data_IF_346920572322
#
_entry.id   IF_346920572322
#
_cell.length_a   1.000
_cell.length_b   1.000
_cell.length_c   1.000
_cell.angle_alpha   90.00
_cell.angle_beta   90.00
_cell.angle_gamma   90.00
#
_symmetry.space_group_name_H-M   'P 1'
#
loop_
_entity.id
_entity.type
_entity.pdbx_description
1 polymer ?
#
# COMPACT_ATOMS: atom_id res chain seq x y z
N UNK A 1 22.98 -10.14 13.03
CA UNK A 1 22.08 -9.65 11.75
C UNK A 1 22.05 -10.51 10.12
N UNK A 2 23.43 -10.24 9.61
CA UNK A 2 24.04 -10.93 8.48
C UNK A 2 23.73 -12.41 8.63
N UNK A 3 24.17 -12.82 9.72
CA UNK A 3 24.19 -14.53 9.37
C UNK A 3 22.47 -15.08 9.40
N UNK A 4 21.49 -14.07 9.91
CA UNK A 4 20.14 -14.59 10.48
C UNK A 4 19.47 -14.09 8.91
N UNK A 5 20.18 -13.11 7.98
CA UNK A 5 20.17 -12.78 6.54
C UNK A 5 19.95 -13.87 5.78
N UNK A 6 21.55 -14.27 5.47
CA UNK A 6 22.11 -15.69 5.16
C UNK A 6 21.10 -16.91 5.23
N UNK A 7 20.79 -17.05 6.69
CA UNK A 7 19.84 -18.14 6.92
C UNK A 7 18.63 -18.44 6.10
N UNK A 8 18.22 -16.82 6.16
CA UNK A 8 16.54 -16.72 5.53
C UNK A 8 16.90 -17.10 4.06
N UNK A 9 18.07 -16.97 3.19
CA UNK A 9 18.77 -17.14 1.71
C UNK A 9 18.02 -18.50 1.91
N UNK A 10 18.80 -19.32 3.08
CA UNK A 10 18.85 -21.16 2.58
C UNK A 10 17.55 -21.70 2.64
N UNK A 11 16.74 -21.17 3.69
CA UNK A 11 15.17 -21.61 4.18
C UNK A 11 14.20 -21.25 3.15
N UNK A 12 14.15 -20.22 2.29
CA UNK A 12 13.28 -19.05 1.68
C UNK A 12 13.76 -18.79 0.36
N UNK A 13 14.35 -19.77 0.05
CA UNK A 13 15.23 -19.01 -1.36
C UNK A 13 14.16 -19.38 -2.53
N UNK A 14 13.38 -20.19 -2.19
CA UNK A 14 12.16 -20.23 -3.32
C UNK A 14 11.22 -19.21 -3.56
N UNK A 15 11.06 -18.19 -1.68
CA UNK A 15 10.62 -16.88 -2.01
C UNK A 15 11.22 -15.71 -2.55
N UNK A 16 12.23 -15.96 -3.15
CA UNK A 16 13.31 -14.73 -3.33
C UNK A 16 12.21 -14.19 -4.62
N UNK A 17 11.34 -14.63 -5.41
CA UNK A 17 11.02 -13.79 -6.44
C UNK A 17 9.83 -12.57 -5.43
N UNK A 18 9.27 -13.25 -4.35
CA UNK A 18 8.89 -12.80 -3.50
C UNK A 18 9.07 -10.97 -3.17
N UNK A 19 10.34 -11.61 -2.75
CA UNK A 19 11.36 -10.37 -2.34
C UNK A 19 11.38 -9.43 -2.82
N UNK A 20 12.10 -9.70 -4.17
CA UNK A 20 12.14 -8.61 -5.18
C UNK A 20 10.66 -7.87 -5.68
N UNK A 21 9.25 -8.18 -5.74
CA UNK A 21 8.48 -7.52 -5.77
C UNK A 21 8.09 -6.93 -4.64
N UNK A 22 8.09 -7.41 -3.52
CA UNK A 22 8.45 -6.25 -2.62
C UNK A 22 8.80 -5.11 -2.71
N UNK A 23 10.33 -5.11 -2.96
CA UNK A 23 10.93 -4.38 -2.98
C UNK A 23 11.25 -3.20 -3.73
N UNK A 24 10.55 -3.77 -5.10
CA UNK A 24 9.91 -2.77 -6.32
C UNK A 24 8.90 -2.21 -6.01
N UNK A 25 7.96 -2.85 -5.16
CA UNK A 25 6.45 -2.20 -4.92
C UNK A 25 6.94 -1.26 -3.93
N UNK A 26 7.76 -1.36 -2.88
CA UNK A 26 8.16 -0.32 -1.78
C UNK A 26 8.92 0.81 -2.58
N UNK A 27 10.09 1.01 -3.76
CA UNK A 27 10.43 1.56 -4.82
C UNK A 27 9.26 2.23 -4.89
N UNK A 28 8.19 1.97 -5.69
CA UNK A 28 7.52 2.38 -6.63
C UNK A 28 6.46 3.15 -5.57
N UNK A 29 6.28 3.07 -4.35
CA UNK A 29 5.10 3.66 -3.43
C UNK A 29 6.14 5.09 -3.24
N UNK A 30 7.63 4.60 -2.89
CA UNK A 30 8.22 5.88 -2.29
C UNK A 30 8.19 7.06 -3.48
N UNK A 31 9.20 6.55 -4.86
CA UNK A 31 8.38 7.07 -6.01
C UNK A 31 7.08 8.34 -5.61
N UNK A 32 6.05 7.54 -5.39
CA UNK A 32 4.69 8.40 -5.80
C UNK A 32 4.26 9.07 -4.76
N UNK A 33 4.91 8.74 -3.54
CA UNK A 33 4.74 9.62 -1.98
C UNK A 33 5.53 10.72 -2.52
N UNK A 34 7.22 10.29 -2.66
CA UNK A 34 7.89 11.64 -3.33
C UNK A 34 7.42 12.66 -4.34
N UNK A 35 6.52 12.31 -5.30
CA UNK A 35 6.05 12.91 -6.55
C UNK A 35 4.74 13.51 -5.87
N UNK A 36 4.11 12.81 -5.33
CA UNK A 36 3.03 13.54 -4.39
C UNK A 36 3.29 14.68 -3.34
N UNK A 37 4.20 14.09 -2.69
CA UNK A 37 4.48 15.49 -1.73
C UNK A 37 5.55 16.77 -2.20
N UNK A 38 5.95 16.53 -2.94
CA UNK A 38 7.09 17.44 -4.01
C UNK A 38 5.99 18.14 -4.84
N UNK A 39 4.54 17.62 -5.28
CA UNK A 39 4.19 18.24 -6.00
C UNK A 39 2.47 19.13 -5.51
N UNK A 40 2.10 19.77 -6.49
CA UNK A 40 0.73 20.26 -5.82
C UNK A 40 -0.89 19.37 -5.08
N UNK A 41 0.24 18.24 -4.86
CA UNK A 41 -1.54 17.24 -4.44
C UNK A 41 -1.83 17.38 -2.96
N UNK A 42 -0.96 18.42 -1.97
CA UNK A 42 -1.03 18.92 -0.91
C UNK A 42 -1.67 20.01 -0.60
N UNK A 43 -1.70 21.06 -1.66
CA UNK A 43 -2.29 22.18 -1.49
C UNK A 43 -2.93 22.69 -2.54
N UNK A 44 -3.84 21.63 -2.91
CA UNK A 44 -4.75 22.11 -4.25
C UNK A 44 -5.84 20.33 -4.28
N UNK A 45 -6.88 20.68 -4.14
CA UNK A 45 -7.98 19.81 -3.86
C UNK A 45 -8.25 18.96 -4.97
N UNK A 46 -7.17 18.57 -5.47
CA UNK A 46 -7.08 17.47 -6.86
C UNK A 46 -7.91 16.02 -6.88
N UNK A 47 -7.47 15.66 -5.35
CA UNK A 47 -8.65 14.15 -4.81
C UNK A 47 -10.07 15.30 -4.67
N UNK A 48 -10.66 15.73 -4.67
CA UNK A 48 -11.87 16.07 -4.42
C UNK A 48 -12.24 16.18 -5.75
N UNK A 49 -11.72 16.77 -6.82
CA UNK A 49 -11.73 16.65 -8.07
C UNK A 49 -11.91 15.37 -8.88
N UNK A 50 -11.02 14.42 -8.20
CA UNK A 50 -10.50 13.02 -8.98
C UNK A 50 -11.86 12.46 -8.55
N UNK A 51 -12.39 12.41 -7.52
CA UNK A 51 -13.59 11.56 -6.46
C UNK A 51 -14.80 12.61 -7.06
N UNK A 52 -15.23 14.01 -7.25
CA UNK A 52 -16.23 14.99 -7.96
C UNK A 52 -16.29 14.00 -9.62
N UNK A 53 -15.03 13.98 -10.59
CA UNK A 53 -15.48 13.61 -11.22
C UNK A 53 -15.53 11.92 -11.93
N UNK A 54 -15.24 10.85 -11.28
CA UNK A 54 -15.40 9.87 -11.37
C UNK A 54 -16.34 8.75 -10.44
N UNK A 55 -16.28 9.11 -9.51
CA UNK A 55 -17.45 8.31 -8.56
C UNK A 55 -18.57 8.38 -8.96
N UNK A 56 -19.36 9.15 -9.68
CA UNK A 56 -20.32 9.23 -10.56
C UNK A 56 -20.50 8.16 -11.27
N UNK A 57 -19.56 7.72 -12.11
CA UNK A 57 -19.68 7.02 -13.12
C UNK A 57 -19.07 5.11 -12.67
N UNK A 58 -18.15 5.66 -11.27
CA UNK A 58 -18.04 4.07 -10.61
C UNK A 58 -19.18 2.99 -9.96
N UNK A 59 -18.92 1.59 -10.74
CA UNK A 59 -19.77 0.63 -9.92
C UNK A 59 -20.07 1.03 -8.38
N UNK A 60 -19.64 1.57 -7.62
CA UNK A 60 -19.55 1.94 -6.10
C UNK A 60 -20.90 1.90 -5.67
N UNK A 61 -21.63 0.91 -3.97
CA UNK A 61 -22.82 1.25 -3.53
C UNK A 61 -23.62 3.10 -3.65
N UNK A 62 -24.80 3.46 -3.91
CA UNK A 62 -24.99 4.20 -3.67
C UNK A 62 -24.88 4.86 -1.80
N UNK A 63 -24.93 3.85 -1.08
CA UNK A 63 -23.86 4.32 0.46
C UNK A 63 -22.67 4.57 0.41
N UNK A 64 -21.57 4.19 -0.66
CA UNK A 64 -20.35 4.43 -0.14
C UNK A 64 -19.75 5.91 -0.89
N UNK A 65 -20.93 5.70 -2.00
CA UNK A 65 -21.21 6.94 -3.04
C UNK A 65 -21.45 8.32 -2.01
N UNK A 66 -22.65 8.30 -1.54
CA UNK A 66 -22.93 9.30 -0.16
C UNK A 66 -21.60 9.74 0.98
N UNK A 67 -21.34 8.55 1.53
CA UNK A 67 -19.89 8.54 2.50
C UNK A 67 -18.58 9.60 2.13
N UNK A 68 -18.32 8.92 0.85
CA UNK A 68 -17.30 9.66 0.03
C UNK A 68 -18.12 11.52 -0.36
N UNK A 69 -18.84 11.19 -0.70
CA UNK A 69 -19.50 12.87 -1.04
C UNK A 69 -19.31 13.98 0.13
N UNK A 70 -19.82 12.94 1.51
CA UNK A 70 -19.92 14.31 2.87
C UNK A 70 -19.11 14.13 3.81
N UNK A 71 -17.77 13.21 3.36
CA UNK A 71 -16.80 13.20 4.10
C UNK A 71 -15.54 13.44 3.78
N UNK A 72 -15.50 12.88 2.31
CA UNK A 72 -13.65 12.98 2.03
C UNK A 72 -13.68 13.85 1.25
N UNK A 73 -14.95 14.67 0.08
CA UNK A 73 -15.00 16.19 -0.59
C UNK A 73 -14.58 17.09 0.30
N UNK A 74 -15.52 17.59 1.57
CA UNK A 74 -15.07 18.44 2.10
C UNK A 74 -13.65 18.42 3.30
N UNK A 75 -13.07 17.19 3.45
CA UNK A 75 -11.47 17.11 4.33
C UNK A 75 -10.62 16.52 3.25
N UNK A 76 -10.69 17.25 2.16
CA UNK A 76 -9.67 16.41 1.32
C UNK A 76 -8.26 16.58 1.35
N UNK A 77 -8.36 17.64 2.38
CA UNK A 77 -6.62 18.29 2.60
C UNK A 77 -5.88 16.99 3.68
N UNK A 78 -6.85 16.86 4.45
CA UNK A 78 -6.59 15.80 5.57
C UNK A 78 -6.62 14.54 4.83
N UNK A 79 -7.35 14.17 4.08
CA UNK A 79 -7.28 12.74 3.45
C UNK A 79 -6.12 12.33 2.21
N UNK A 80 -5.57 14.08 1.87
CA UNK A 80 -4.20 13.82 1.24
C UNK A 80 -3.34 13.85 1.98
N UNK A 81 -3.53 14.00 2.62
CA UNK A 81 -1.88 13.83 3.94
C UNK A 81 -1.59 12.75 4.51
N UNK A 82 -3.06 12.00 4.72
CA UNK A 82 -3.51 10.76 5.36
C UNK A 82 -2.91 9.86 4.22
N UNK A 83 -3.10 9.97 3.06
CA UNK A 83 -2.85 9.37 2.05
C UNK A 83 -1.17 8.79 1.61
N UNK A 84 -0.41 10.13 1.19
CA UNK A 84 0.45 10.94 1.62
C UNK A 84 1.81 10.07 2.40
N UNK A 85 1.57 10.17 3.96
CA UNK A 85 1.67 9.54 4.80
C UNK A 85 1.49 8.17 4.65
N UNK A 86 0.70 7.50 4.70
CA UNK A 86 0.51 5.64 4.06
C UNK A 86 1.31 5.62 3.41
N UNK A 87 1.56 6.19 2.22
CA UNK A 87 2.09 5.91 0.89
C UNK A 87 3.93 5.36 1.62
N UNK A 88 4.13 7.08 2.04
CA UNK A 88 5.65 6.78 2.66
C UNK A 88 5.72 5.45 3.38
N UNK A 89 4.97 5.01 4.66
CA UNK A 89 4.78 4.01 5.14
C UNK A 89 4.85 2.57 5.03
N UNK A 90 3.97 2.77 4.06
CA UNK A 90 4.27 1.31 3.00
C UNK A 90 5.67 0.98 2.14
N UNK A 91 6.11 2.24 1.62
CA UNK A 91 6.99 2.21 0.95
C UNK A 91 8.58 1.92 1.87
N UNK A 92 8.62 2.61 3.14
CA UNK A 92 9.48 1.98 4.21
C UNK A 92 9.69 0.51 4.78
N UNK A 93 8.56 -0.01 4.91
CA UNK A 93 7.96 -1.02 5.46
C UNK A 93 8.47 -2.17 4.00
N UNK A 94 8.12 -1.88 3.17
CA UNK A 94 8.00 -3.00 2.40
C UNK A 94 10.07 -2.70 1.80
N UNK A 95 10.75 -1.65 1.82
CA UNK A 95 11.88 -1.78 1.34
C UNK A 95 12.77 -2.24 2.64
N UNK A 96 12.45 -2.17 3.52
CA UNK A 96 12.80 -2.59 4.79
C UNK A 96 12.84 -4.35 5.29
N UNK A 97 11.33 -4.37 5.03
CA UNK A 97 10.87 -5.53 4.87
C UNK A 97 10.60 -5.77 6.64
N UNK A 98 10.00 -4.80 7.08
CA UNK A 98 9.38 -4.69 8.82
C UNK A 98 8.26 -3.91 8.77
N UNK A 99 7.00 -4.81 9.46
CA UNK A 99 5.84 -5.48 9.62
C UNK A 99 4.93 -4.67 8.37
N UNK A 100 5.94 -6.35 7.67
CA UNK A 100 4.76 -6.13 6.08
C UNK A 100 4.01 -6.84 6.25
N UNK A 101 3.32 -6.93 6.64
CA UNK A 101 1.66 -8.36 6.65
C UNK A 101 0.94 -6.89 7.09
N UNK A 102 0.47 -6.13 8.56
CA UNK A 102 -0.40 -5.03 8.40
C UNK A 102 -0.57 -3.82 7.51
N UNK A 103 0.71 -3.80 6.70
CA UNK A 103 1.17 -2.32 5.68
C UNK A 103 0.46 -3.21 4.78
N UNK A 104 0.63 -4.43 4.20
CA UNK A 104 0.38 -5.23 3.01
C UNK A 104 -1.32 -4.86 2.71
N UNK A 105 -1.91 -5.13 4.30
CA UNK A 105 -3.74 -5.30 4.35
C UNK A 105 -3.97 -3.71 3.97
N UNK A 106 -3.37 -2.51 4.98
CA UNK A 106 -3.35 -1.15 4.75
C UNK A 106 -3.32 -0.94 3.16
N UNK A 107 -2.34 -1.03 2.12
CA UNK A 107 -2.22 -1.00 1.15
C UNK A 107 -3.00 -1.61 0.23
N UNK A 108 -3.92 -2.33 0.49
CA UNK A 108 -5.29 -3.19 -0.34
C UNK A 108 -6.12 -2.64 -0.22
N UNK A 109 -6.33 -1.93 1.45
CA UNK A 109 -7.55 -1.32 1.62
C UNK A 109 -7.58 0.12 0.72
N UNK A 110 -6.23 0.77 0.66
CA UNK A 110 -6.10 1.88 0.01
C UNK A 110 -6.17 1.69 -1.34
N UNK A 111 -5.69 0.40 -1.96
CA UNK A 111 -5.67 0.34 -3.81
C UNK A 111 -7.68 0.01 -3.69
N UNK A 112 -8.07 -0.51 -3.15
CA UNK A 112 -9.48 -0.73 -3.35
C UNK A 112 -9.86 0.60 -3.10
N UNK A 113 -10.10 1.32 -2.31
CA UNK A 113 -10.49 2.85 -2.15
C UNK A 113 -10.21 3.26 -3.39
N UNK A 114 -8.92 3.29 -3.76
CA UNK A 114 -8.44 4.24 -4.92
C UNK A 114 -9.10 3.82 -6.08
N UNK A 115 -9.50 2.62 -6.48
CA UNK A 115 -10.12 1.75 -7.37
C UNK A 115 -11.73 2.33 -8.10
N UNK A 116 -12.32 2.78 -6.72
CA UNK A 116 -13.34 3.38 -6.95
C UNK A 116 -14.07 4.99 -7.14
N UNK A 117 -12.41 5.47 -7.31
CA UNK A 117 -12.29 7.07 -6.93
C UNK A 117 -11.88 7.10 -8.54
N UNK A 118 -10.75 6.47 -9.01
CA UNK A 118 -9.83 6.06 -10.26
C UNK A 118 -10.10 6.56 -10.95
N UNK A 119 -9.53 6.81 -12.31
CA UNK A 119 -10.31 7.23 -13.85
C UNK A 119 -10.05 5.75 -14.44
N UNK A 120 -10.82 5.92 -15.10
CA UNK A 120 -10.65 4.17 -16.17
C UNK A 120 -8.98 3.95 -16.81
N UNK A 121 -8.45 2.69 -16.75
CA UNK A 121 -7.42 2.44 -16.82
C UNK A 121 -6.80 2.67 -15.14
N UNK A 122 -6.96 3.20 -14.54
CA UNK A 122 -5.94 3.38 -13.47
C UNK A 122 -6.68 1.78 -12.50
N UNK A 123 -8.16 2.42 -12.50
CA UNK A 123 -8.68 1.19 -11.56
C UNK A 123 -8.00 0.05 -11.83
N UNK A 124 -7.92 -0.90 -13.14
CA UNK A 124 -7.13 -1.90 -13.25
C UNK A 124 -6.14 -1.71 -13.05
N UNK A 125 -5.25 -1.34 -12.57
CA UNK A 125 -3.94 -1.31 -11.59
C UNK A 125 -4.62 -1.23 -10.43
N UNK A 126 -4.94 -0.53 -9.59
CA UNK A 126 -5.61 -0.64 -8.24
C UNK A 126 -5.99 -1.91 -8.02
N UNK A 127 -6.90 -2.59 -8.94
CA UNK A 127 -7.20 -4.16 -8.22
C UNK A 127 -6.22 -4.95 -8.81
N UNK A 128 -5.00 -4.80 -9.42
CA UNK A 128 -4.24 -5.61 -9.99
C UNK A 128 -3.46 -5.52 -8.26
N UNK A 129 -3.19 -4.35 -7.76
CA UNK A 129 -2.34 -4.03 -6.50
C UNK A 129 -2.92 -4.60 -5.49
N UNK A 130 -4.52 -4.31 -5.36
CA UNK A 130 -4.93 -5.37 -4.50
C UNK A 130 -4.87 -7.34 -4.30
N UNK A 131 -4.82 -7.30 -5.02
CA UNK A 131 -4.50 -9.02 -5.31
C UNK A 131 -2.60 -9.31 -4.86
N UNK A 132 -1.98 -8.18 -5.81
CA UNK A 132 -0.31 -8.54 -5.35
C UNK A 132 -0.20 -8.23 -3.77
N UNK A 133 -0.96 -7.14 -3.30
CA UNK A 133 -0.56 -6.65 -1.69
C UNK A 133 -1.56 -7.78 -0.74
N UNK A 134 -2.54 -8.48 -0.93
CA UNK A 134 -3.01 -10.05 -0.13
C UNK A 134 -2.45 -10.52 -0.20
N UNK A 135 -1.45 -10.98 -1.52
CA UNK A 135 -0.51 -12.23 -1.64
C UNK A 135 0.51 -11.95 -0.82
N UNK A 136 1.46 -10.78 -0.66
CA UNK A 136 2.49 -10.62 0.35
C UNK A 136 1.81 -10.57 1.88
N UNK A 137 0.97 -10.25 2.15
CA UNK A 137 0.30 -10.32 3.34
C UNK A 137 0.09 -11.64 3.84
N UNK A 138 -0.72 -12.58 2.67
CA UNK A 138 -0.61 -14.21 2.79
C UNK A 138 0.41 -14.57 3.17
N UNK A 139 1.47 -14.45 2.16
CA UNK A 139 3.48 -15.35 2.42
C UNK A 139 3.81 -14.67 3.35
N UNK A 140 3.29 -13.76 3.82
CA UNK A 140 4.40 -13.06 4.67
C UNK A 140 5.67 -12.55 4.45
N UNK A 141 5.98 -11.44 3.53
CA UNK A 141 6.68 -11.63 2.32
C UNK A 141 8.17 -10.50 3.16
N UNK A 142 7.33 -9.95 4.23
CA UNK A 142 8.83 -9.49 5.65
C UNK A 142 9.57 -10.72 5.85
N UNK A 143 9.15 -11.74 6.55
CA UNK A 143 9.80 -13.22 6.74
C UNK A 143 11.02 -13.54 6.12
N UNK A 144 10.91 -12.80 4.65
CA UNK A 144 11.68 -13.60 3.60
C UNK A 144 12.58 -12.34 3.44
N UNK A 145 14.03 -12.20 3.99
CA UNK A 145 15.19 -11.76 3.72
C UNK A 145 14.46 -9.90 3.92
N UNK A 146 13.71 -10.14 5.64
CA UNK A 146 13.61 -8.22 5.71
C UNK A 146 13.82 -8.61 7.30
N UNK A 147 13.47 -7.28 7.88
CA UNK A 147 13.31 -7.05 9.64
C UNK A 147 12.84 -7.78 10.47
N UNK A 148 11.57 -8.20 9.44
CA UNK A 148 10.38 -9.48 10.54
C UNK A 148 11.12 -10.46 10.73
N UNK A 149 12.12 -11.73 9.53
CA UNK A 149 12.33 -12.67 9.85
C UNK A 149 12.86 -12.49 11.55
N UNK A 150 13.84 -11.57 12.16
CA UNK A 150 14.62 -11.21 13.00
C UNK A 150 13.63 -11.30 14.11
N UNK A 151 12.37 -10.79 14.59
CA UNK A 151 11.88 -10.83 15.14
C UNK A 151 10.68 -11.69 15.38
N UNK A 152 10.60 -12.20 14.11
CA UNK A 152 9.57 -13.55 13.78
C UNK A 152 10.22 -14.80 14.63
N UNK A 153 11.75 -15.03 14.47
CA UNK A 153 12.60 -15.81 15.20
C UNK A 153 12.51 -15.54 16.89
N UNK A 154 12.21 -14.74 17.26
CA UNK A 154 12.49 -14.61 18.91
C UNK A 154 10.94 -14.37 18.85
N UNK A 155 10.13 -13.84 18.58
CA UNK A 155 8.51 -14.04 19.12
C UNK A 155 7.03 -14.17 17.73
N UNK A 156 7.02 -15.58 18.00
CA UNK A 156 6.11 -15.94 16.90
C UNK A 156 4.43 -15.66 16.85
N UNK A 157 4.23 -14.84 16.49
CA UNK A 157 3.33 -13.49 16.34
C UNK A 157 2.24 -13.56 14.98
N UNK A 158 0.93 -13.24 15.04
CA UNK A 158 0.10 -13.63 13.94
C UNK A 158 0.55 -12.59 13.41
N UNK A 159 0.89 -11.20 13.63
CA UNK A 159 1.65 -9.61 12.95
C UNK A 159 2.79 -9.82 12.27
N UNK A 160 3.90 -11.19 12.28
CA UNK A 160 5.49 -10.99 12.01
C UNK A 160 5.42 -12.33 11.84
#
# INVERSE_FOLDING_TARGET
>A
MLVAFLESIKYTGHLLPVVFLRVFLGYYYLLQALAKYKGDFLTRPRIAEQISEFLPASLAPNWYKFFVTTWFIPNWQTLAFIITGLEFAIAISYLLGFVVRPMALLAALMCLQMHYISSPGVDQLQITFVGIHLTLAWIGAGRCVGIDYYYFKRRRGIWW
#
